data_IF_175513370575
#
_entry.id   IF_175513370575
#
_cell.length_a   1.000
_cell.length_b   1.000
_cell.length_c   1.000
_cell.angle_alpha   90.00
_cell.angle_beta   90.00
_cell.angle_gamma   90.00
#
_symmetry.space_group_name_H-M   'P 1'
#
loop_
_entity.id
_entity.type
_entity.pdbx_description
1 polymer ?
#
# COMPACT_ATOMS: atom_id res chain seq x y z
N UNK A 1 18.25 47.48 0.86
CA UNK A 1 18.97 45.99 0.28
C UNK A 1 17.78 45.28 0.65
N UNK A 2 17.25 45.19 -0.57
CA UNK A 2 16.15 43.80 -0.15
C UNK A 2 16.90 42.45 -0.58
N UNK A 3 16.39 41.87 0.53
CA UNK A 3 17.01 40.67 0.36
C UNK A 3 15.82 39.64 -0.25
N UNK A 4 16.08 39.26 -1.38
CA UNK A 4 14.80 38.10 -2.47
C UNK A 4 14.80 37.15 -0.94
N UNK A 5 13.50 36.79 -0.67
CA UNK A 5 13.16 35.40 -0.46
C UNK A 5 12.89 34.76 -1.40
N UNK A 6 13.73 34.21 -1.83
CA UNK A 6 13.53 32.65 -3.05
C UNK A 6 12.44 31.39 -2.46
N UNK A 7 10.91 31.79 -2.50
CA UNK A 7 9.79 30.90 -2.48
C UNK A 7 10.38 29.54 -3.35
N UNK A 8 10.71 28.65 -2.62
CA UNK A 8 10.34 27.47 -3.44
C UNK A 8 8.92 26.59 -3.41
N UNK A 9 8.54 27.42 -4.24
CA UNK A 9 6.83 27.22 -4.16
C UNK A 9 6.93 26.15 -5.53
N UNK A 10 7.50 25.72 -6.18
CA UNK A 10 7.80 24.67 -7.55
C UNK A 10 7.49 23.17 -7.22
N UNK A 11 6.75 22.74 -6.96
CA UNK A 11 6.61 21.40 -7.08
C UNK A 11 5.09 21.20 -7.64
N UNK A 12 5.62 21.32 -9.64
CA UNK A 12 4.70 21.29 -10.61
C UNK A 12 4.67 19.34 -10.46
N UNK A 13 3.23 18.82 -10.53
CA UNK A 13 3.31 17.57 -10.91
C UNK A 13 3.21 17.60 -12.76
N UNK A 14 4.70 16.89 -12.81
CA UNK A 14 5.51 16.59 -14.23
C UNK A 14 5.93 15.25 -13.75
N UNK A 15 5.50 14.12 -14.04
CA UNK A 15 5.70 12.62 -15.12
C UNK A 15 6.46 12.01 -13.95
N UNK A 16 5.48 10.89 -13.63
CA UNK A 16 6.12 9.28 -13.18
C UNK A 16 6.70 8.88 -14.47
N UNK A 17 8.08 8.54 -14.59
CA UNK A 17 8.39 7.62 -15.25
C UNK A 17 8.34 6.40 -14.82
N UNK A 18 8.06 5.07 -15.19
CA UNK A 18 7.88 3.93 -14.91
C UNK A 18 9.69 3.32 -15.37
N UNK A 19 10.83 3.59 -14.97
CA UNK A 19 11.59 2.77 -15.31
C UNK A 19 11.48 0.81 -15.09
N UNK A 20 11.38 0.20 -16.01
CA UNK A 20 11.44 -0.91 -16.50
C UNK A 20 13.15 -1.35 -16.41
N UNK A 21 13.44 -2.47 -15.69
CA UNK A 21 15.34 -2.79 -15.29
C UNK A 21 15.77 -3.23 -16.41
N UNK A 22 16.58 -2.81 -17.45
CA UNK A 22 17.49 -3.20 -17.89
C UNK A 22 17.01 -2.81 -19.25
N UNK A 23 16.81 -1.68 -20.03
CA UNK A 23 17.33 -1.00 -21.66
C UNK A 23 17.72 0.41 -21.94
N UNK A 24 18.81 -0.64 -22.29
CA UNK A 24 19.67 0.37 -23.37
C UNK A 24 18.91 1.75 -24.04
N UNK A 25 19.24 2.44 -24.23
CA UNK A 25 18.66 3.58 -25.99
C UNK A 25 19.36 3.10 -26.84
N UNK A 26 18.47 2.30 -28.02
CA UNK A 26 19.66 2.46 -29.07
C UNK A 26 18.97 3.59 -30.18
N UNK A 27 19.47 4.20 -30.33
CA UNK A 27 18.91 5.25 -31.79
C UNK A 27 18.91 3.97 -32.64
N UNK A 28 17.76 4.29 -33.59
CA UNK A 28 17.69 3.87 -35.32
C UNK A 28 16.26 3.83 -35.21
N UNK A 29 15.95 4.26 -36.42
CA UNK A 29 14.75 4.14 -37.23
C UNK A 29 14.40 2.82 -37.87
N UNK A 30 13.13 2.75 -38.29
CA UNK A 30 12.40 1.81 -38.04
C UNK A 30 12.64 1.20 -39.71
N UNK A 31 13.58 0.12 -40.49
CA UNK A 31 13.20 -0.70 -41.70
C UNK A 31 12.18 -1.88 -41.20
N UNK A 32 11.34 -1.78 -42.18
CA UNK A 32 10.16 -2.57 -42.16
C UNK A 32 10.44 -3.65 -42.48
N UNK A 33 10.92 -5.21 -41.74
CA UNK A 33 11.07 -6.31 -42.05
C UNK A 33 10.01 -7.47 -41.56
N UNK A 34 9.47 -8.12 -42.98
CA UNK A 34 8.21 -9.37 -42.64
C UNK A 34 8.05 -9.93 -41.73
N UNK A 35 6.86 -9.71 -40.73
CA UNK A 35 6.19 -9.89 -39.54
C UNK A 35 5.91 -11.52 -39.51
N UNK A 36 5.48 -12.04 -40.66
CA UNK A 36 4.93 -13.10 -41.01
C UNK A 36 5.84 -14.75 -40.00
N UNK A 37 7.25 -14.73 -40.32
CA UNK A 37 7.82 -15.61 -39.96
C UNK A 37 8.13 -15.49 -38.81
N UNK A 38 8.36 -14.74 -37.67
CA UNK A 38 8.07 -14.48 -36.51
C UNK A 38 6.58 -14.86 -35.62
N UNK A 39 6.05 -14.89 -36.47
CA UNK A 39 4.88 -15.46 -35.65
C UNK A 39 3.93 -17.12 -35.58
N UNK A 40 5.06 -17.49 -36.87
CA UNK A 40 5.13 -18.79 -36.45
C UNK A 40 5.97 -19.34 -36.29
N UNK A 41 7.33 -18.81 -35.59
CA UNK A 41 8.30 -19.04 -34.50
C UNK A 41 7.77 -19.35 -33.08
N UNK A 42 7.15 -18.22 -32.03
CA UNK A 42 6.31 -18.01 -31.34
C UNK A 42 5.11 -19.16 -30.71
N UNK A 43 4.64 -19.42 -32.03
CA UNK A 43 3.51 -20.45 -31.72
C UNK A 43 4.09 -21.76 -31.29
N UNK A 44 4.93 -22.13 -32.42
CA UNK A 44 5.86 -23.10 -32.11
C UNK A 44 6.23 -23.49 -30.40
N UNK A 45 6.92 -22.79 -30.28
CA UNK A 45 7.97 -22.52 -28.67
C UNK A 45 6.40 -22.47 -27.51
N UNK A 46 5.64 -21.88 -27.62
CA UNK A 46 4.38 -22.22 -26.73
C UNK A 46 3.76 -23.26 -26.69
N UNK A 47 3.68 -24.44 -27.81
CA UNK A 47 2.92 -25.58 -28.19
C UNK A 47 3.93 -26.51 -27.22
N UNK A 48 5.33 -26.39 -27.56
CA UNK A 48 6.61 -27.37 -27.14
C UNK A 48 6.60 -27.42 -25.66
N UNK A 49 6.21 -25.89 -24.54
CA UNK A 49 6.25 -25.98 -23.53
C UNK A 49 5.26 -25.94 -22.54
N UNK A 50 3.58 -25.89 -22.89
CA UNK A 50 2.57 -26.99 -23.04
C UNK A 50 2.59 -28.60 -22.91
N UNK A 51 3.30 -28.85 -23.81
CA UNK A 51 3.28 -30.47 -23.98
C UNK A 51 4.24 -31.26 -23.17
N UNK A 52 5.86 -29.93 -22.53
CA UNK A 52 6.42 -30.37 -21.58
C UNK A 52 5.95 -30.27 -19.93
N UNK A 53 4.87 -29.56 -19.46
CA UNK A 53 4.21 -29.28 -18.16
C UNK A 53 3.18 -30.34 -18.79
N UNK A 54 2.55 -30.47 -19.37
CA UNK A 54 1.97 -31.64 -19.44
C UNK A 54 2.02 -32.98 -19.12
N UNK A 55 3.93 -33.28 -19.96
CA UNK A 55 4.60 -34.69 -19.31
C UNK A 55 4.84 -34.36 -17.55
N UNK A 56 5.06 -33.67 -17.67
CA UNK A 56 5.70 -32.90 -15.94
C UNK A 56 4.28 -33.46 -15.07
N UNK A 57 3.66 -33.30 -15.43
CA UNK A 57 2.23 -33.46 -14.61
C UNK A 57 1.82 -34.79 -14.95
N UNK A 58 2.00 -35.75 -15.81
CA UNK A 58 1.89 -37.43 -15.69
C UNK A 58 2.39 -37.97 -15.04
N UNK A 59 4.21 -37.35 -15.08
CA UNK A 59 4.97 -38.34 -14.24
C UNK A 59 4.70 -38.26 -13.02
N UNK A 60 4.50 -37.01 -12.30
CA UNK A 60 4.24 -36.52 -10.98
C UNK A 60 2.79 -37.60 -10.44
N UNK A 61 2.09 -37.74 -11.18
CA UNK A 61 1.12 -38.25 -11.20
C UNK A 61 0.92 -40.03 -10.92
N UNK A 62 2.09 -40.54 -11.07
CA UNK A 62 1.77 -41.99 -11.55
C UNK A 62 2.90 -42.54 -9.88
N UNK A 63 3.07 -42.05 -8.73
CA UNK A 63 3.72 -42.60 -7.51
C UNK A 63 2.41 -42.72 -6.38
N UNK A 64 1.53 -43.19 -6.07
CA UNK A 64 1.11 -44.02 -5.48
C UNK A 64 0.12 -44.82 -5.41
N UNK A 65 0.68 -45.67 -5.22
CA UNK A 65 -0.24 -47.20 -4.93
C UNK A 65 0.80 -48.31 -4.04
N UNK A 66 1.27 -48.16 -3.13
CA UNK A 66 1.42 -50.30 -2.70
C UNK A 66 1.04 -49.86 -1.70
N UNK A 67 0.31 -50.94 -1.11
CA UNK A 67 -0.03 -51.28 0.45
C UNK A 67 1.06 -52.20 0.78
N UNK A 68 1.78 -52.16 1.56
CA UNK A 68 1.57 -53.53 2.66
C UNK A 68 1.66 -53.67 3.96
N UNK A 69 0.79 -54.21 4.76
CA UNK A 69 0.61 -54.50 6.28
C UNK A 69 1.66 -54.95 7.10
N UNK A 70 1.51 -54.93 8.51
CA UNK A 70 1.85 -56.15 9.45
C UNK A 70 3.39 -55.62 10.15
N UNK A 71 2.79 -55.30 11.44
CA UNK A 71 3.98 -55.97 12.76
C UNK A 71 3.66 -55.60 14.18
N UNK A 72 2.83 -55.68 14.74
CA UNK A 72 2.94 -54.96 16.25
C UNK A 72 4.15 -55.44 17.17
N UNK A 73 4.76 -54.00 17.77
CA UNK A 73 5.71 -54.86 19.08
C UNK A 73 5.45 -53.32 19.84
N UNK A 74 4.75 -53.50 21.11
CA UNK A 74 4.88 -52.67 22.20
C UNK A 74 6.36 -52.61 22.51
N UNK A 75 6.80 -51.45 23.21
CA UNK A 75 7.53 -50.76 23.93
C UNK A 75 7.48 -50.08 24.57
N UNK A 76 6.72 -49.53 25.86
CA UNK A 76 6.50 -48.36 26.88
C UNK A 76 8.40 -47.57 26.79
N UNK A 77 8.30 -46.07 26.53
CA UNK A 77 8.91 -45.36 27.61
C UNK A 77 8.78 -43.69 27.85
N UNK A 78 8.41 -42.82 28.73
CA UNK A 78 8.09 -42.04 28.57
C UNK A 78 9.65 -41.16 28.69
N UNK A 79 9.02 -39.96 27.31
CA UNK A 79 10.56 -38.54 27.83
C UNK A 79 9.36 -37.41 27.64
N UNK A 80 9.17 -36.60 28.51
CA UNK A 80 8.90 -35.44 28.47
C UNK A 80 9.42 -34.46 27.05
N UNK A 81 8.01 -34.18 26.73
CA UNK A 81 8.52 -32.82 25.51
C UNK A 81 7.31 -32.00 26.08
N UNK A 82 7.65 -30.58 26.12
CA UNK A 82 6.87 -29.20 26.13
C UNK A 82 5.97 -29.19 25.55
N UNK A 83 4.79 -29.42 25.57
CA UNK A 83 4.20 -29.06 24.63
C UNK A 83 4.00 -27.30 24.19
N UNK A 84 4.72 -26.97 23.52
CA UNK A 84 4.11 -25.71 22.72
C UNK A 84 2.77 -26.04 22.36
N UNK A 85 1.88 -25.51 23.27
CA UNK A 85 0.46 -24.81 22.97
C UNK A 85 1.05 -23.48 21.93
N UNK A 86 0.53 -23.89 20.38
CA UNK A 86 -0.02 -22.84 19.82
C UNK A 86 -1.19 -21.70 20.24
N UNK A 87 -0.71 -20.90 20.92
CA UNK A 87 -1.63 -19.29 21.28
C UNK A 87 -2.44 -19.14 20.16
N UNK A 88 -3.19 -19.89 19.07
CA UNK A 88 -4.41 -19.32 18.72
C UNK A 88 -5.17 -18.61 19.76
N UNK A 89 -4.60 -16.65 19.66
CA UNK A 89 -5.46 -16.01 20.29
C UNK A 89 -6.78 -16.04 19.52
N UNK A 90 -7.87 -16.54 19.69
CA UNK A 90 -9.05 -16.37 19.04
C UNK A 90 -9.71 -14.90 19.12
N UNK A 91 -9.30 -14.10 18.13
CA UNK A 91 -9.38 -12.61 18.13
C UNK A 91 -10.87 -12.62 18.71
N UNK A 92 -11.03 -12.20 19.58
CA UNK A 92 -12.74 -12.01 20.17
C UNK A 92 -13.37 -11.04 19.30
N UNK A 93 -14.19 -11.40 18.35
CA UNK A 93 -15.29 -11.05 17.47
C UNK A 93 -16.22 -10.15 18.43
N UNK A 94 -16.06 -9.81 19.68
CA UNK A 94 -16.81 -8.73 20.39
C UNK A 94 -16.05 -7.65 20.34
N UNK A 95 -14.77 -7.28 20.77
CA UNK A 95 -13.39 -6.71 20.89
C UNK A 95 -13.72 -5.23 20.14
N UNK A 96 -13.85 -4.13 20.79
CA UNK A 96 -14.14 -2.76 20.50
C UNK A 96 -12.81 -2.92 19.91
N UNK A 97 -13.08 -2.15 18.46
CA UNK A 97 -12.06 -2.05 17.55
C UNK A 97 -11.24 -0.98 18.20
N UNK A 98 -9.52 -0.90 17.76
CA UNK A 98 -8.48 -0.44 18.14
C UNK A 98 -7.22 0.08 17.29
N UNK A 99 -6.26 0.42 17.39
CA UNK A 99 -5.41 0.46 16.85
C UNK A 99 -4.25 -0.51 17.00
N UNK A 100 -3.35 -1.53 16.49
CA UNK A 100 -2.21 -1.57 17.28
C UNK A 100 -0.79 -0.91 16.64
N UNK A 101 0.01 -1.21 17.58
CA UNK A 101 1.05 -0.11 17.22
C UNK A 101 2.30 -1.14 17.25
N UNK A 102 3.43 -1.04 16.68
CA UNK A 102 4.54 -1.59 16.66
C UNK A 102 5.83 -1.44 16.42
N UNK A 103 6.78 -0.93 17.08
CA UNK A 103 7.85 -0.39 15.76
C UNK A 103 9.07 -1.51 15.25
N UNK A 104 9.87 -1.36 14.47
CA UNK A 104 10.27 -1.82 14.09
C UNK A 104 12.01 -1.19 13.63
N UNK A 105 12.82 -1.74 13.25
CA UNK A 105 14.32 -0.88 12.42
C UNK A 105 14.42 -1.75 11.30
N UNK A 106 14.38 -1.10 10.36
CA UNK A 106 14.34 -1.88 8.49
C UNK A 106 15.81 -0.88 8.63
N UNK A 107 17.12 -1.18 7.59
CA UNK A 107 18.07 -1.11 7.20
C UNK A 107 18.55 0.13 7.77
N UNK A 108 18.62 0.34 9.20
CA UNK A 108 19.06 0.96 10.44
C UNK A 108 18.10 2.29 10.47
N UNK A 109 16.69 2.21 9.88
CA UNK A 109 15.59 3.04 10.32
C UNK A 109 14.59 2.91 10.75
N UNK A 110 14.16 3.49 11.61
CA UNK A 110 13.25 3.26 12.75
C UNK A 110 11.84 3.65 11.95
N UNK A 111 10.93 2.45 11.94
CA UNK A 111 9.52 2.63 11.12
C UNK A 111 8.16 2.50 12.73
N UNK A 112 7.43 3.10 12.94
CA UNK A 112 5.88 2.26 13.41
C UNK A 112 4.80 2.53 12.38
N UNK A 113 4.35 1.28 12.52
CA UNK A 113 3.76 0.49 11.72
C UNK A 113 2.24 0.29 12.51
N UNK A 114 1.41 1.11 12.19
CA UNK A 114 -0.19 1.25 13.20
C UNK A 114 -0.78 0.53 11.78
N UNK A 115 -1.85 -0.86 12.76
CA UNK A 115 -2.70 -1.49 11.97
C UNK A 115 -4.01 -1.41 12.63
N UNK A 116 -5.13 -0.87 12.00
CA UNK A 116 -6.46 -0.96 12.34
C UNK A 116 -6.73 -2.29 12.89
N UNK A 117 -7.37 -2.59 14.14
CA UNK A 117 -8.10 -4.19 14.25
C UNK A 117 -9.40 -3.71 14.20
N UNK A 118 -10.07 -3.87 13.41
CA UNK A 118 -11.91 -3.74 13.66
C UNK A 118 -12.37 -2.28 12.99
N UNK A 119 -13.30 -2.14 12.85
CA UNK A 119 -13.88 -1.09 12.15
C UNK A 119 -13.93 -0.94 10.67
N UNK A 120 -14.50 0.33 10.02
CA UNK A 120 -14.32 0.18 8.30
C UNK A 120 -13.77 1.30 8.30
N UNK A 121 -12.92 1.42 6.84
CA UNK A 121 -12.31 2.71 6.20
C UNK A 121 -13.42 3.38 5.58
N UNK A 122 -12.96 4.70 5.75
CA UNK A 122 -13.88 5.89 5.17
C UNK A 122 -12.90 6.70 4.79
N UNK A 123 -13.42 7.99 3.73
CA UNK A 123 -12.87 9.02 3.47
C UNK A 123 -13.65 10.16 4.40
N UNK A 124 -13.09 11.22 4.85
CA UNK A 124 -13.77 12.56 4.95
C UNK A 124 -13.21 13.54 4.91
N UNK A 125 -13.68 15.08 4.41
CA UNK A 125 -13.13 16.44 4.28
C UNK A 125 -13.53 16.97 5.45
N UNK A 126 -12.58 17.91 6.43
CA UNK A 126 -12.39 18.49 7.30
C UNK A 126 -11.97 17.61 8.28
N UNK A 127 -12.05 18.85 9.46
CA UNK A 127 -10.87 18.06 10.80
C UNK A 127 -11.90 18.04 11.82
N UNK A 128 -12.86 17.99 11.85
CA UNK A 128 -14.42 17.45 13.00
C UNK A 128 -14.15 16.03 12.88
N UNK A 129 -13.59 15.33 12.10
CA UNK A 129 -13.00 13.99 12.59
C UNK A 129 -12.12 14.11 13.60
N UNK A 130 -11.67 14.93 14.05
CA UNK A 130 -10.39 14.63 15.27
C UNK A 130 -11.09 14.73 16.13
N UNK A 131 -12.24 15.86 16.54
CA UNK A 131 -12.96 15.52 18.12
C UNK A 131 -14.05 14.64 17.78
N UNK A 132 -14.27 14.02 17.05
CA UNK A 132 -15.43 12.69 17.22
C UNK A 132 -14.58 11.76 18.02
N UNK A 133 -15.32 11.03 19.02
CA UNK A 133 -15.12 9.72 19.50
C UNK A 133 -15.47 8.47 18.64
N UNK A 134 -15.02 7.53 18.45
CA UNK A 134 -15.15 6.09 17.86
C UNK A 134 -13.76 6.03 16.68
N UNK A 135 -13.58 6.90 15.93
CA UNK A 135 -12.42 6.23 14.88
C UNK A 135 -11.16 6.16 16.23
N UNK A 136 -11.01 4.47 15.40
CA UNK A 136 -9.66 4.13 16.18
C UNK A 136 -8.26 4.71 15.51
N UNK A 137 -8.22 5.22 14.36
CA UNK A 137 -7.27 5.39 13.72
C UNK A 137 -7.54 6.59 12.42
N UNK A 138 -6.93 7.47 12.39
CA UNK A 138 -7.06 8.88 11.57
C UNK A 138 -5.95 9.52 11.43
N UNK A 139 -5.66 9.55 9.53
CA UNK A 139 -4.81 9.83 9.32
C UNK A 139 -5.20 10.87 8.10
N UNK A 140 -4.20 12.20 8.18
CA UNK A 140 -4.57 13.50 6.61
C UNK A 140 -3.97 12.00 5.13
N UNK A 141 -5.28 11.94 4.28
CA UNK A 141 -4.96 11.41 3.13
C UNK A 141 -4.10 11.76 1.69
N UNK A 142 -4.90 12.64 0.88
CA UNK A 142 -4.56 13.13 -0.18
C UNK A 142 -4.31 14.56 0.04
N UNK A 143 -3.08 14.96 -0.75
CA UNK A 143 -2.46 16.70 -0.97
C UNK A 143 -3.46 17.54 -1.26
N UNK A 144 -3.29 18.87 -0.89
CA UNK A 144 -4.25 20.09 -0.86
C UNK A 144 -3.73 20.95 -1.34
N UNK A 145 -3.83 21.55 -2.69
CA UNK A 145 -2.88 22.65 -3.20
C UNK A 145 -3.11 24.10 -2.58
N UNK A 146 -1.93 24.31 -2.05
CA UNK A 146 -1.91 25.66 -1.26
C UNK A 146 -1.99 26.78 -2.22
N UNK A 147 -2.48 27.42 -3.31
CA UNK A 147 -2.45 28.04 -4.25
C UNK A 147 -4.17 28.29 -4.29
N UNK A 148 -4.95 27.13 -4.34
CA UNK A 148 -6.39 27.28 -4.51
C UNK A 148 -7.11 26.37 -3.83
N UNK A 149 -6.86 25.64 -2.64
CA UNK A 149 -7.05 24.53 -1.61
C UNK A 149 -7.83 23.08 -2.24
N UNK A 150 -7.51 22.98 -3.66
CA UNK A 150 -8.00 22.10 -4.13
C UNK A 150 -7.41 20.58 -3.35
N UNK A 151 -8.08 19.79 -4.01
CA UNK A 151 -7.63 18.76 -3.34
C UNK A 151 -6.59 17.73 -4.53
N UNK A 152 -5.34 17.54 -4.51
CA UNK A 152 -4.67 16.86 -5.62
C UNK A 152 -4.77 15.47 -6.41
N UNK A 153 -5.64 15.53 -7.25
CA UNK A 153 -6.36 13.94 -8.46
C UNK A 153 -7.39 14.22 -7.70
N UNK A 154 -8.03 12.55 -8.53
CA UNK A 154 -9.31 12.26 -8.37
C UNK A 154 -9.75 11.79 -6.67
N UNK A 155 -10.49 12.10 -6.08
CA UNK A 155 -11.35 12.17 -4.94
C UNK A 155 -12.55 12.21 -5.14
N UNK A 156 -13.16 10.36 -4.00
CA UNK A 156 -14.48 10.24 -3.67
C UNK A 156 -14.47 10.22 -2.52
N UNK A 157 -16.44 10.65 -2.14
CA UNK A 157 -16.58 10.46 -0.94
C UNK A 157 -18.51 9.38 -1.09
N UNK A 158 -17.83 9.04 0.09
CA UNK A 158 -19.43 7.83 -0.74
C UNK A 158 -20.08 8.04 -1.58
N UNK A 159 -19.67 7.80 -3.13
CA UNK A 159 -19.90 7.75 -4.12
C UNK A 159 -19.80 9.40 -5.28
N UNK A 160 -19.93 10.46 -4.12
CA UNK A 160 -19.42 11.80 -4.85
C UNK A 160 -17.81 12.09 -4.87
N UNK A 161 -17.81 12.57 -6.13
CA UNK A 161 -16.69 13.02 -6.97
C UNK A 161 -16.02 14.48 -6.06
N UNK A 162 -15.55 14.77 -5.73
CA UNK A 162 -15.12 15.55 -4.87
C UNK A 162 -13.84 16.40 -5.62
N UNK A 163 -13.20 15.82 -6.57
CA UNK A 163 -12.04 16.05 -7.40
C UNK A 163 -11.43 15.27 -8.29
N UNK A 164 -11.75 15.84 -9.51
CA UNK A 164 -11.70 15.11 -10.87
C UNK A 164 -10.15 15.23 -11.64
N UNK A 165 -9.12 15.36 -10.56
CA UNK A 165 -7.82 15.82 -11.37
C UNK A 165 -6.87 14.46 -11.21
N UNK A 166 -6.20 14.63 -12.76
CA UNK A 166 -5.44 13.23 -13.35
C UNK A 166 -3.99 13.06 -12.24
N UNK A 167 -3.77 13.84 -11.60
CA UNK A 167 -2.25 13.85 -11.03
C UNK A 167 -2.31 12.90 -9.95
N UNK A 168 -0.90 12.33 -10.21
CA UNK A 168 -0.36 10.89 -9.28
C UNK A 168 -1.06 9.76 -9.87
N UNK A 169 -0.14 8.88 -9.96
CA UNK A 169 -0.85 6.76 -10.39
C UNK A 169 -0.93 6.56 -9.28
N UNK A 170 -0.78 6.40 -8.03
CA UNK A 170 -0.99 5.92 -6.99
C UNK A 170 -2.48 6.17 -6.47
N UNK A 171 -3.25 5.09 -5.94
CA UNK A 171 -4.54 5.45 -5.79
C UNK A 171 -4.92 4.42 -4.65
N UNK A 172 -5.86 4.72 -4.07
CA UNK A 172 -6.57 4.23 -2.99
C UNK A 172 -7.94 4.03 -3.14
N UNK A 173 -8.78 2.90 -3.04
CA UNK A 173 -10.03 2.55 -3.25
C UNK A 173 -10.70 1.28 -2.08
N UNK A 174 -11.69 2.22 -2.09
CA UNK A 174 -12.45 1.28 -0.94
C UNK A 174 -14.25 1.38 -1.00
N UNK A 175 -14.46 0.12 -1.77
CA UNK A 175 -15.28 -0.10 -1.84
C UNK A 175 -16.01 -1.33 -1.38
N UNK A 176 -17.74 -1.66 -1.08
CA UNK A 176 -17.72 -2.50 0.07
C UNK A 176 -16.97 -3.33 0.92
N UNK A 177 -16.30 -2.58 2.07
CA UNK A 177 -15.32 -2.04 3.24
C UNK A 177 -13.90 -3.20 2.55
N UNK A 178 -13.85 -3.05 1.12
CA UNK A 178 -12.38 -3.81 0.82
C UNK A 178 -11.51 -2.43 0.32
N UNK A 179 -10.70 -2.83 0.85
CA UNK A 179 -9.51 -1.62 0.28
C UNK A 179 -8.84 -2.14 -0.92
N UNK A 180 -8.49 -1.20 -1.87
CA UNK A 180 -7.71 -1.84 -2.38
C UNK A 180 -6.41 -0.70 -3.13
N UNK A 181 -5.12 -1.32 -2.81
CA UNK A 181 -3.92 0.20 -2.83
C UNK A 181 -3.06 -0.57 -4.38
N UNK A 182 -3.39 0.66 -5.20
CA UNK A 182 -2.31 0.09 -6.35
C UNK A 182 -2.01 1.80 -7.35
N UNK A 183 -1.37 1.27 -8.45
CA UNK A 183 -0.99 2.29 -9.09
C UNK A 183 -1.18 1.70 -10.78
N UNK A 184 -1.91 2.70 -11.06
CA UNK A 184 -2.33 3.19 -12.47
C UNK A 184 -3.27 4.68 -12.77
N UNK A 185 -2.80 4.84 -14.38
CA UNK A 185 -3.04 6.16 -14.81
C UNK A 185 -4.39 6.49 -14.80
N UNK A 186 -5.00 5.48 -15.35
CA UNK A 186 -6.52 5.29 -15.16
C UNK A 186 -6.79 3.73 -14.74
N UNK A 187 -8.01 3.49 -13.81
CA UNK A 187 -8.27 2.32 -12.94
C UNK A 187 -10.07 2.18 -13.26
N UNK A 188 -10.68 1.35 -13.55
CA UNK A 188 -11.96 1.12 -13.35
C UNK A 188 -12.73 1.27 -11.47
N UNK A 189 -11.33 1.23 -10.97
CA UNK A 189 -11.66 1.40 -9.30
C UNK A 189 -12.66 2.90 -9.11
N UNK A 190 -11.76 3.86 -9.83
CA UNK A 190 -12.54 4.95 -10.37
C UNK A 190 -14.40 5.35 -10.16
N UNK A 191 -14.93 4.63 -11.56
CA UNK A 191 -15.86 4.49 -11.61
C UNK A 191 -16.52 4.04 -10.62
N UNK A 192 -16.04 2.54 -10.38
CA UNK A 192 -17.12 1.84 -9.18
C UNK A 192 -17.14 2.53 -8.03
N UNK A 193 -16.08 2.97 -7.53
CA UNK A 193 -16.11 3.95 -6.38
C UNK A 193 -17.39 4.95 -6.27
N UNK A 194 -17.47 5.54 -7.51
CA UNK A 194 -18.52 6.68 -7.71
C UNK A 194 -20.27 5.83 -8.07
N UNK A 195 -19.96 4.42 -8.24
CA UNK A 195 -21.22 3.90 -8.57
C UNK A 195 -21.94 3.12 -7.78
N UNK A 196 -20.82 2.55 -6.56
CA UNK A 196 -20.96 1.86 -5.71
C UNK A 196 -21.31 2.27 -4.07
N UNK A 197 -21.56 3.54 -3.65
CA UNK A 197 -20.72 4.59 -2.91
C UNK A 197 -19.94 4.45 -2.17
N UNK A 198 -18.77 4.30 -2.69
CA UNK A 198 -17.18 3.87 -2.36
C UNK A 198 -16.49 5.04 -2.24
N UNK A 199 -15.35 4.79 -2.12
CA UNK A 199 -14.58 5.63 -1.79
C UNK A 199 -13.29 5.72 -2.53
N UNK A 200 -12.30 6.85 -2.96
CA UNK A 200 -11.23 6.55 -3.68
C UNK A 200 -10.77 8.55 -3.67
N UNK A 201 -9.43 7.98 -3.46
CA UNK A 201 -8.39 8.85 -3.59
C UNK A 201 -6.94 8.59 -4.49
N UNK A 202 -6.46 9.74 -4.94
CA UNK A 202 -4.64 9.64 -5.87
C UNK A 202 -3.43 10.33 -4.66
N UNK A 203 -2.58 9.16 -4.69
CA UNK A 203 -1.42 9.65 -4.19
C UNK A 203 0.04 9.49 -4.71
N UNK A 204 1.16 9.85 -4.13
CA UNK A 204 2.01 9.35 -5.22
C UNK A 204 2.23 7.57 -4.58
N UNK A 205 2.53 7.00 -5.42
CA UNK A 205 3.11 5.74 -5.55
C UNK A 205 4.38 5.15 -4.58
N UNK A 206 4.65 4.64 -3.81
CA UNK A 206 6.02 4.18 -3.16
C UNK A 206 6.48 2.88 -3.34
N UNK A 207 5.16 1.83 -3.46
CA UNK A 207 5.90 0.59 -3.72
C UNK A 207 4.72 -0.23 -4.63
N UNK A 208 5.36 -0.93 -5.63
CA UNK A 208 4.09 -1.33 -6.21
C UNK A 208 4.78 -2.95 -6.56
N UNK A 209 3.88 -4.15 -6.07
CA UNK A 209 3.81 -5.38 -6.49
C UNK A 209 6.03 -5.82 -5.31
N UNK A 210 5.91 -4.82 -4.66
CA UNK A 210 6.63 -5.25 -3.42
C UNK A 210 8.28 -4.38 -4.17
N UNK A 211 8.13 -3.70 -5.64
CA UNK A 211 9.09 -3.15 -5.69
C UNK A 211 8.80 -0.99 -5.36
N UNK A 212 10.22 -0.67 -4.86
CA UNK A 212 10.49 0.65 -5.46
C UNK A 212 9.65 1.17 -6.90
N UNK A 213 8.96 2.34 -6.39
CA UNK A 213 8.46 3.30 -7.29
C UNK A 213 8.95 4.84 -7.19
N UNK A 214 10.04 4.89 -8.27
CA UNK A 214 10.96 6.39 -8.19
C UNK A 214 9.52 7.39 -8.50
N UNK A 215 9.89 8.33 -7.33
CA UNK A 215 9.52 10.05 -6.99
C UNK A 215 10.25 10.91 -7.39
N UNK A 216 10.21 12.03 -8.20
CA UNK A 216 10.59 13.19 -8.41
C UNK A 216 11.06 14.36 -7.22
N UNK A 217 10.53 14.03 -5.94
CA UNK A 217 10.50 14.94 -4.77
C UNK A 217 11.83 14.59 -4.20
N UNK A 218 13.01 15.13 -4.15
CA UNK A 218 14.27 14.97 -3.54
C UNK A 218 13.94 15.25 -1.70
N UNK A 219 13.30 15.75 -1.47
CA UNK A 219 13.31 17.15 0.03
C UNK A 219 13.17 15.31 0.83
N UNK A 220 13.83 15.93 2.12
CA UNK A 220 13.63 14.73 3.29
C UNK A 220 12.88 15.42 4.32
N UNK A 221 11.85 14.52 4.33
CA UNK A 221 10.60 14.59 5.48
C UNK A 221 10.43 13.62 6.27
N UNK A 222 9.82 13.54 7.61
CA UNK A 222 9.00 12.30 8.31
C UNK A 222 7.94 12.09 7.15
N UNK A 223 7.90 10.90 6.74
CA UNK A 223 6.90 10.05 5.87
C UNK A 223 5.67 9.18 6.53
N UNK A 224 4.83 9.39 5.72
CA UNK A 224 3.60 7.94 6.01
C UNK A 224 3.09 7.80 4.68
N UNK A 225 2.74 6.20 4.82
CA UNK A 225 2.31 5.63 4.16
C UNK A 225 1.37 4.68 4.13
N UNK A 226 0.06 4.62 3.52
CA UNK A 226 -0.76 3.53 3.47
C UNK A 226 -0.57 2.66 2.52
N UNK A 227 -0.55 1.22 3.62
CA UNK A 227 0.25 0.03 2.84
C UNK A 227 -0.25 -1.23 2.87
N UNK A 228 -0.21 -2.35 2.09
CA UNK A 228 -0.42 -3.56 2.06
C UNK A 228 0.98 -4.56 2.82
N UNK A 229 0.70 -5.30 4.01
CA UNK A 229 1.81 -6.18 4.95
C UNK A 229 0.92 -6.75 5.51
N UNK A 230 1.15 -8.62 4.97
CA UNK A 230 0.90 -9.63 4.77
C UNK A 230 -0.59 -9.54 4.39
N UNK A 231 -0.64 -8.99 3.46
CA UNK A 231 -1.99 -8.74 3.20
C UNK A 231 -3.63 -8.06 3.65
N UNK A 232 -2.48 -7.23 4.83
CA UNK A 232 -3.40 -6.81 5.77
C UNK A 232 -3.03 -5.19 5.58
N UNK A 233 -3.93 -4.25 5.45
CA UNK A 233 -3.75 -2.60 5.45
C UNK A 233 -3.29 -1.84 6.66
N UNK A 234 -2.15 -1.64 6.71
CA UNK A 234 -1.27 -0.73 7.55
C UNK A 234 -0.97 0.64 7.47
N UNK A 235 -0.42 1.61 8.71
CA UNK A 235 -0.41 2.57 7.83
C UNK A 235 1.22 2.90 8.74
N UNK A 236 2.37 3.26 7.93
CA UNK A 236 3.50 3.08 8.43
C UNK A 236 4.04 4.31 8.18
N UNK A 237 4.98 4.70 9.97
CA UNK A 237 5.73 5.95 9.53
C UNK A 237 6.72 6.19 9.95
N UNK A 238 7.72 6.84 9.47
CA UNK A 238 9.45 7.01 9.69
C UNK A 238 9.46 8.21 10.68
N UNK A 239 10.37 8.34 11.89
CA UNK A 239 10.18 9.06 12.70
C UNK A 239 11.13 9.82 12.26
N UNK A 240 12.19 9.36 11.46
CA UNK A 240 13.46 10.11 10.77
C UNK A 240 13.02 10.77 9.35
N UNK A 241 13.74 11.95 9.08
CA UNK A 241 13.59 12.42 7.77
C UNK A 241 13.92 11.94 6.67
N UNK A 242 13.11 11.56 6.00
CA UNK A 242 13.75 10.27 4.67
C UNK A 242 13.23 10.82 3.25
N UNK A 243 14.30 10.70 2.60
CA UNK A 243 13.85 10.67 0.86
C UNK A 243 12.32 10.30 0.69
N UNK A 244 11.52 10.09 -0.26
CA UNK A 244 10.60 8.96 -1.00
C UNK A 244 11.86 7.95 -1.16
N UNK A 245 12.69 7.78 -2.18
CA UNK A 245 13.54 6.83 -2.60
C UNK A 245 14.05 6.00 -0.73
N UNK A 246 14.76 6.32 0.08
CA UNK A 246 15.07 6.16 1.32
C UNK A 246 13.53 5.15 2.00
N UNK A 247 12.52 5.98 1.95
CA UNK A 247 11.77 5.49 2.51
C UNK A 247 10.84 4.07 2.06
N UNK A 248 11.22 4.18 0.58
CA UNK A 248 10.26 3.33 -0.40
C UNK A 248 11.12 1.92 0.24
N UNK A 249 12.23 2.31 0.27
CA UNK A 249 13.61 0.69 0.12
C UNK A 249 12.75 0.26 1.63
N UNK A 250 12.76 1.28 2.61
CA UNK A 250 12.45 0.68 4.32
C UNK A 250 10.76 -0.11 4.21
N UNK A 251 10.13 0.51 3.28
CA UNK A 251 8.95 -0.43 2.82
C UNK A 251 8.84 -1.54 2.17
N UNK A 252 9.79 -1.87 1.16
CA UNK A 252 10.19 -3.29 0.81
C UNK A 252 10.78 -4.03 1.65
N UNK A 253 11.69 -3.32 2.45
CA UNK A 253 12.74 -4.39 3.48
C UNK A 253 11.63 -4.49 4.76
N UNK A 254 10.75 -4.09 5.01
CA UNK A 254 9.51 -4.59 5.68
C UNK A 254 8.78 -5.82 4.97
N UNK A 255 8.87 -6.18 3.94
CA UNK A 255 8.02 -7.30 2.85
C UNK A 255 6.64 -6.41 2.48
N UNK A 256 6.31 -4.88 2.22
CA UNK A 256 5.35 -4.39 1.93
C UNK A 256 5.15 -4.62 0.42
N UNK A 257 4.18 -5.18 -0.47
CA UNK A 257 3.45 -5.46 -1.43
C UNK A 257 3.08 -3.96 -2.38
N UNK A 258 2.16 -3.58 -1.84
CA UNK A 258 2.24 -2.14 -2.55
C UNK A 258 2.07 -1.12 -1.12
N UNK A 259 2.30 0.11 -1.37
CA UNK A 259 1.98 1.52 -1.06
C UNK A 259 1.98 2.84 -1.81
N UNK A 260 1.10 3.45 -1.03
CA UNK A 260 0.74 5.09 -1.51
C UNK A 260 1.31 6.04 -0.16
N UNK A 261 1.72 7.02 -0.27
CA UNK A 261 2.41 7.78 0.55
C UNK A 261 0.64 8.52 0.85
N UNK A 262 1.10 9.13 2.01
CA UNK A 262 -0.38 9.63 2.96
C UNK A 262 0.93 11.07 3.53
N UNK A 263 -0.17 12.37 3.33
CA UNK A 263 0.23 13.62 3.06
C UNK A 263 1.26 13.70 4.75
N UNK A 264 2.40 14.18 4.28
CA UNK A 264 3.47 13.55 5.09
C UNK A 264 3.53 14.85 6.24
N UNK A 265 5.22 15.03 6.81
CA UNK A 265 5.68 15.84 7.42
C UNK A 265 4.82 15.96 8.81
N UNK A 266 4.37 16.82 8.93
CA UNK A 266 3.74 17.47 10.28
C UNK A 266 2.40 17.33 10.23
N UNK A 267 1.56 16.49 9.31
CA UNK A 267 0.41 16.22 8.96
C UNK A 267 -0.13 15.34 9.91
N UNK A 268 -1.57 15.77 11.04
CA UNK A 268 -1.57 14.68 11.68
C UNK A 268 -2.01 13.58 11.56
N UNK A 269 -1.57 12.58 12.31
CA UNK A 269 -2.29 11.48 12.58
C UNK A 269 -2.87 11.20 14.25
N UNK A 270 -4.07 10.44 14.26
CA UNK A 270 -4.30 10.14 15.60
C UNK A 270 -4.82 8.45 16.06
N UNK A 271 -4.09 7.88 16.47
CA UNK A 271 -4.11 6.31 16.58
C UNK A 271 -5.05 5.98 18.46
N UNK A 272 -6.20 5.47 18.63
CA UNK A 272 -6.98 5.08 19.76
C UNK A 272 -5.97 3.48 19.83
N UNK A 273 -5.41 3.16 20.90
CA UNK A 273 -4.55 1.89 21.14
C UNK A 273 -5.65 1.21 21.66
N UNK A 274 -5.00 -0.06 21.93
CA UNK A 274 -5.58 -1.61 22.65
C UNK A 274 -6.10 -1.26 24.03
N UNK A 275 -5.19 -0.27 24.77
CA UNK A 275 -4.97 -0.06 26.41
C UNK A 275 -6.03 1.47 26.48
N UNK A 276 -6.63 1.64 25.20
CA UNK A 276 -7.52 3.32 25.21
C UNK A 276 -6.45 4.02 25.01
N UNK A 277 -5.32 4.21 25.38
CA UNK A 277 -4.04 5.61 25.32
C UNK A 277 -4.18 5.97 23.65
N UNK A 278 -3.84 7.08 23.65
CA UNK A 278 -3.99 7.73 22.24
C UNK A 278 -3.13 8.36 22.09
N UNK A 279 -2.60 7.85 20.78
CA UNK A 279 -0.89 7.85 20.13
C UNK A 279 -1.40 8.93 19.13
N UNK A 280 -0.98 9.91 19.20
CA UNK A 280 -0.12 11.03 17.97
C UNK A 280 0.90 11.35 17.55
N UNK A 281 1.03 11.23 15.87
CA UNK A 281 2.09 11.95 15.29
C UNK A 281 1.69 13.33 14.50
N UNK A 282 2.48 13.80 14.35
CA UNK A 282 2.61 15.41 13.74
C UNK A 282 1.76 16.46 14.36
N UNK A 283 1.47 17.50 14.04
CA UNK A 283 0.44 18.47 14.77
C UNK A 283 -0.90 19.03 14.12
N UNK A 284 -1.76 19.17 14.72
CA UNK A 284 -2.65 19.57 14.41
C UNK A 284 -2.52 21.40 14.11
N UNK A 285 -2.91 21.49 12.79
CA UNK A 285 -2.88 22.77 12.77
C UNK A 285 -4.12 23.62 13.23
N UNK A 286 -3.92 24.76 13.68
CA UNK A 286 -5.03 25.44 14.37
C UNK A 286 -5.65 26.10 13.66
N UNK A 287 -5.77 26.22 11.98
CA UNK A 287 -6.43 26.61 10.97
C UNK A 287 -5.94 25.91 10.10
N UNK A 288 -6.84 24.67 9.83
CA UNK A 288 -7.06 23.49 8.65
C UNK A 288 -7.10 24.24 7.20
N UNK A 289 -6.05 24.05 6.21
CA UNK A 289 -6.86 24.23 5.16
C UNK A 289 -7.89 23.87 4.69
N UNK A 290 -8.99 24.55 3.59
CA UNK A 290 -10.15 24.31 3.03
C UNK A 290 -9.49 22.68 2.26
N UNK A 291 -10.51 21.62 2.06
CA UNK A 291 -10.05 20.58 2.13
C UNK A 291 -9.29 19.55 2.13
N UNK A 292 -8.70 19.92 3.74
CA UNK A 292 -7.82 19.40 4.68
C UNK A 292 -8.70 17.93 4.71
N UNK A 293 -7.99 16.79 4.52
CA UNK A 293 -9.20 15.41 4.35
C UNK A 293 -8.29 14.44 5.30
N UNK A 294 -9.04 13.46 5.34
CA UNK A 294 -8.87 11.99 6.18
C UNK A 294 -9.11 10.95 5.55
N UNK A 295 -8.38 9.49 5.92
CA UNK A 295 -8.78 8.33 5.75
C UNK A 295 -8.57 8.00 7.49
N UNK A 296 -9.47 7.17 7.74
CA UNK A 296 -10.03 6.81 9.04
C UNK A 296 -11.23 5.61 8.81
N UNK A 297 -10.71 4.71 10.35
CA UNK A 297 -11.18 3.49 10.17
C UNK A 297 -12.05 3.66 11.78
N UNK A 298 -13.45 3.34 12.26
CA UNK A 298 -14.50 3.12 12.80
C UNK A 298 -15.28 2.17 12.81
#
# INVERSE_FOLDING_TARGET
MDKKHKDNTDILDDEIRFISPGGKPSSGGPKARNSRLFWLGLAAGIIIIVLALVLIFFVNSSSEAEESEMGEARISETSDQPDSEDLITELDENAAPYTSLTDTIINGRKLTILKPIGGVAKLVIGDSILDVEGPVLVAQAADVRRDNGQIVGAYVINGDMKSRGKAKSGFCAIINNEITIGVAQTTPLLERATEENGFFFRQYPLVYEGEVIENKPKNLSQRKALAILNDEVVIVLSEERLSFSEFSQSLVGLGIKNAIYLTGSAAYLKAKLEDGQIYEFGKRAPNCPPNTNYIYWQ
#
